data_IF_532747510394
#
_entry.id   IF_532747510394
#
_cell.length_a   1.000
_cell.length_b   1.000
_cell.length_c   1.000
_cell.angle_alpha   90.00
_cell.angle_beta   90.00
_cell.angle_gamma   90.00
#
_symmetry.space_group_name_H-M   'P 1'
#
loop_
_entity.id
_entity.type
_entity.pdbx_description
1 polymer ?
#
# COMPACT_ATOMS: atom_id res chain seq x y z
N UNK A 1 -5.03 -9.72 -30.00
CA UNK A 1 -5.19 -10.24 -28.33
C UNK A 1 -4.29 -9.66 -27.42
N UNK A 2 -4.46 -8.50 -27.26
CA UNK A 2 -2.98 -8.02 -26.27
C UNK A 2 -3.93 -7.21 -24.76
N UNK A 3 -4.59 -8.09 -24.21
CA UNK A 3 -4.52 -7.34 -22.91
C UNK A 3 -4.33 -8.11 -21.34
N UNK A 4 -2.80 -7.75 -21.63
CA UNK A 4 -2.34 -8.51 -20.41
C UNK A 4 -2.08 -7.67 -19.27
N UNK A 5 -2.92 -7.06 -18.82
CA UNK A 5 -3.26 -6.44 -17.18
C UNK A 5 -1.99 -7.26 -16.40
N UNK A 6 -0.22 -6.57 -16.86
CA UNK A 6 0.60 -6.68 -16.63
C UNK A 6 0.82 -6.92 -15.05
N UNK A 7 -0.01 -6.40 -14.18
CA UNK A 7 0.08 -6.33 -12.66
C UNK A 7 -1.05 -7.56 -12.53
N UNK A 8 -1.50 -8.22 -13.64
CA UNK A 8 -2.21 -9.81 -13.14
C UNK A 8 -1.40 -10.98 -13.21
N UNK A 9 0.22 -10.69 -14.20
CA UNK A 9 0.47 -11.80 -13.79
C UNK A 9 0.87 -12.81 -12.14
N UNK A 10 1.70 -11.71 -11.41
CA UNK A 10 1.54 -12.06 -10.20
C UNK A 10 1.26 -13.07 -9.68
N UNK A 11 -0.65 -12.48 -9.18
CA UNK A 11 -1.43 -13.49 -8.97
C UNK A 11 -1.50 -14.42 -9.54
N UNK A 12 -1.66 -14.70 -10.72
CA UNK A 12 -1.96 -15.58 -11.67
C UNK A 12 -0.59 -16.57 -11.38
N UNK A 13 0.23 -16.66 -11.59
CA UNK A 13 1.45 -17.33 -10.89
C UNK A 13 1.19 -18.23 -9.53
N UNK A 14 0.93 -16.93 -8.74
CA UNK A 14 0.63 -17.74 -7.53
C UNK A 14 -0.48 -18.01 -7.49
N UNK A 15 -1.53 -18.30 -7.74
CA UNK A 15 -2.56 -19.12 -7.90
C UNK A 15 -2.60 -20.51 -8.51
N UNK A 16 -2.09 -20.40 -9.39
CA UNK A 16 -1.73 -21.65 -10.60
C UNK A 16 -0.69 -22.46 -9.23
N UNK A 17 0.21 -22.03 -8.59
CA UNK A 17 1.12 -22.89 -7.97
C UNK A 17 0.61 -23.31 -6.76
N UNK A 18 -0.53 -22.54 -6.10
CA UNK A 18 -1.77 -22.86 -4.94
C UNK A 18 -2.46 -23.94 -5.25
N UNK A 19 -2.94 -24.09 -6.23
CA UNK A 19 -4.14 -25.10 -7.10
C UNK A 19 -3.04 -26.08 -7.47
N UNK A 20 -1.97 -26.50 -7.70
CA UNK A 20 -1.21 -27.55 -8.08
C UNK A 20 -0.31 -28.05 -6.99
N UNK A 21 0.55 -27.13 -5.88
CA UNK A 21 0.04 -27.82 -4.81
C UNK A 21 -1.17 -28.54 -3.87
N UNK A 22 -1.87 -28.13 -4.12
CA UNK A 22 -3.30 -28.44 -3.61
C UNK A 22 -4.09 -29.67 -4.27
N UNK A 23 -3.34 -30.07 -5.52
CA UNK A 23 -3.54 -31.22 -6.09
C UNK A 23 -2.73 -32.16 -6.33
N UNK A 24 -1.32 -32.10 -5.91
CA UNK A 24 -0.37 -32.48 -5.83
C UNK A 24 -0.34 -33.19 -4.06
N UNK A 25 -0.35 -32.61 -3.11
CA UNK A 25 -0.94 -33.02 -1.75
C UNK A 25 -2.42 -34.24 -1.42
N UNK A 26 -3.25 -34.37 -2.46
CA UNK A 26 -3.90 -35.25 -2.92
C UNK A 26 -3.96 -36.66 -3.00
N UNK A 27 -3.25 -36.12 -4.76
CA UNK A 27 -2.45 -37.52 -5.23
C UNK A 27 -0.87 -38.25 -4.78
N UNK A 28 0.21 -37.73 -4.17
CA UNK A 28 1.20 -38.24 -3.84
C UNK A 28 1.14 -38.40 -2.01
N UNK A 29 0.95 -39.42 -1.38
CA UNK A 29 0.67 -39.64 0.42
C UNK A 29 2.28 -39.20 0.46
N UNK A 30 3.30 -39.58 -0.15
CA UNK A 30 4.56 -40.01 -0.28
C UNK A 30 5.54 -38.60 0.40
N UNK A 31 4.65 -37.19 -0.23
CA UNK A 31 5.19 -35.63 0.29
C UNK A 31 4.26 -35.13 0.81
N UNK A 32 2.52 -35.83 0.94
CA UNK A 32 2.05 -34.93 1.68
C UNK A 32 2.01 -33.95 2.57
N UNK A 33 2.87 -34.23 3.65
CA UNK A 33 3.50 -32.86 4.77
C UNK A 33 4.19 -32.19 4.26
N UNK A 34 5.24 -32.20 3.21
CA UNK A 34 5.86 -31.56 2.86
C UNK A 34 5.13 -30.73 1.87
N UNK A 35 4.21 -31.43 1.26
CA UNK A 35 3.03 -30.06 0.50
C UNK A 35 2.64 -29.79 1.04
N UNK A 36 1.71 -30.13 2.32
CA UNK A 36 1.17 -29.33 2.99
C UNK A 36 1.80 -27.82 3.93
N UNK A 37 3.24 -27.97 4.42
CA UNK A 37 3.58 -27.12 4.46
C UNK A 37 4.53 -26.24 3.33
N UNK A 38 3.96 -26.15 2.31
CA UNK A 38 4.47 -25.37 1.13
C UNK A 38 3.36 -24.96 0.98
N UNK A 39 1.94 -25.23 1.30
CA UNK A 39 0.77 -25.15 1.27
C UNK A 39 0.27 -23.46 2.26
N UNK A 40 0.58 -24.16 3.65
CA UNK A 40 0.73 -22.88 4.58
C UNK A 40 1.76 -21.99 4.58
N UNK A 41 3.03 -21.90 4.11
CA UNK A 41 3.79 -20.82 3.46
C UNK A 41 3.09 -20.31 2.32
N UNK A 42 2.30 -20.71 1.42
CA UNK A 42 1.87 -19.96 0.47
C UNK A 42 0.65 -19.39 1.08
N UNK A 43 0.05 -19.84 2.10
CA UNK A 43 -1.08 -18.85 2.83
C UNK A 43 -0.74 -17.48 3.37
N UNK A 44 0.66 -17.65 4.20
CA UNK A 44 1.03 -17.09 4.96
C UNK A 44 1.47 -16.05 4.27
N UNK A 45 2.05 -16.12 2.84
CA UNK A 45 2.68 -14.84 1.84
C UNK A 45 1.51 -14.31 1.18
N UNK A 46 0.30 -14.80 0.99
CA UNK A 46 -0.57 -14.16 0.38
C UNK A 46 -0.61 -12.93 0.22
N UNK A 47 -0.73 -12.30 1.32
CA UNK A 47 -0.99 -11.11 1.79
C UNK A 47 -0.33 -10.07 1.24
N UNK A 48 1.21 -10.48 1.15
CA UNK A 48 2.04 -9.52 0.80
C UNK A 48 2.26 -9.64 -0.76
N UNK A 49 1.72 -10.86 -1.44
CA UNK A 49 1.30 -10.74 -3.42
C UNK A 49 0.03 -9.81 -3.20
N UNK A 50 -1.27 -9.41 -2.53
CA UNK A 50 -2.26 -9.10 -2.90
C UNK A 50 -1.53 -7.14 -2.18
N UNK A 51 -0.75 -7.23 -1.50
CA UNK A 51 -0.16 -5.68 -0.70
C UNK A 51 0.78 -5.27 -2.39
N UNK A 52 1.72 -6.23 -2.95
CA UNK A 52 2.65 -6.27 -4.28
C UNK A 52 1.64 -5.38 -5.08
N UNK A 53 0.38 -6.11 -5.27
CA UNK A 53 -0.64 -5.93 -6.62
C UNK A 53 -0.97 -4.51 -6.58
N UNK A 54 -1.79 -4.20 -5.13
CA UNK A 54 -2.37 -3.13 -4.80
C UNK A 54 -1.47 -2.05 -4.86
N UNK A 55 -0.13 -2.35 -4.39
CA UNK A 55 0.59 -0.79 -4.57
C UNK A 55 1.21 -0.88 -5.95
N UNK A 56 1.53 -1.37 -6.86
CA UNK A 56 2.04 -1.41 -8.64
C UNK A 56 0.61 -0.50 -9.39
N UNK A 57 -0.28 -0.79 -8.53
CA UNK A 57 -1.44 -0.35 -8.99
C UNK A 57 -1.56 1.18 -8.72
N UNK A 58 -1.37 1.08 -7.47
CA UNK A 58 -1.28 3.20 -7.21
C UNK A 58 -0.76 3.61 -7.30
N UNK A 59 1.02 3.39 -7.95
CA UNK A 59 2.05 3.74 -7.78
C UNK A 59 1.96 3.39 -9.57
N UNK A 60 1.78 3.08 -10.56
CA UNK A 60 1.44 2.77 -12.23
C UNK A 60 2.91 2.57 -12.35
N UNK A 61 3.41 1.24 -11.42
CA UNK A 61 5.16 0.91 -11.66
C UNK A 61 5.15 -0.09 -12.82
N UNK A 62 6.03 -0.45 -13.61
CA UNK A 62 5.65 -1.32 -14.69
C UNK A 62 5.68 -2.50 -13.58
N UNK A 63 5.51 -3.78 -14.04
CA UNK A 63 5.88 -5.25 -13.40
C UNK A 63 6.91 -5.51 -13.37
N UNK A 64 8.14 -5.10 -13.91
CA UNK A 64 9.40 -5.63 -14.29
C UNK A 64 9.86 -5.78 -12.74
N UNK A 65 9.72 -5.12 -11.54
CA UNK A 65 10.09 -5.65 -10.64
C UNK A 65 9.34 -6.88 -9.91
N UNK A 66 8.01 -7.18 -9.91
CA UNK A 66 7.30 -8.73 -10.21
C UNK A 66 7.84 -9.40 -10.60
N UNK A 67 8.41 -9.68 -12.18
CA UNK A 67 8.71 -10.52 -13.12
C UNK A 67 9.33 -11.47 -12.47
N UNK A 68 10.62 -10.93 -12.24
CA UNK A 68 11.66 -11.80 -10.96
C UNK A 68 10.94 -12.86 -9.86
N UNK A 69 9.69 -12.47 -9.53
CA UNK A 69 8.80 -12.96 -8.67
C UNK A 69 8.30 -14.09 -9.33
N UNK A 70 7.44 -13.70 -10.26
CA UNK A 70 6.61 -14.41 -11.12
C UNK A 70 7.37 -15.74 -12.44
N UNK A 71 8.58 -15.70 -12.53
CA UNK A 71 9.14 -16.29 -12.59
C UNK A 71 9.55 -17.09 -11.78
N UNK A 72 9.97 -17.32 -10.35
CA UNK A 72 10.13 -18.26 -9.38
C UNK A 72 8.77 -18.87 -9.00
N UNK A 73 8.04 -18.51 -8.94
CA UNK A 73 6.55 -18.83 -8.68
C UNK A 73 6.50 -19.88 -9.86
N UNK A 74 6.66 -19.60 -11.16
CA UNK A 74 6.11 -20.58 -12.39
C UNK A 74 7.49 -21.71 -12.13
N UNK A 75 8.55 -21.48 -11.76
CA UNK A 75 9.77 -22.36 -11.50
C UNK A 75 8.94 -23.88 -10.59
N UNK A 76 8.34 -23.00 -9.34
CA UNK A 76 8.13 -23.78 -8.32
C UNK A 76 6.91 -24.53 -8.40
N UNK A 77 5.90 -24.25 -9.32
CA UNK A 77 4.97 -24.43 -10.54
C UNK A 77 5.54 -26.15 -10.68
N UNK A 78 6.41 -25.79 -11.81
CA UNK A 78 6.87 -26.74 -12.26
C UNK A 78 7.87 -27.75 -11.65
N UNK A 79 7.88 -27.58 -10.34
CA UNK A 79 8.46 -28.57 -9.81
C UNK A 79 7.58 -29.73 -8.97
N UNK A 80 6.40 -29.07 -8.26
CA UNK A 80 5.54 -29.67 -7.71
C UNK A 80 4.71 -30.21 -8.74
N UNK A 81 4.51 -30.01 -10.23
CA UNK A 81 3.87 -30.65 -11.17
C UNK A 81 4.53 -32.09 -11.42
N UNK A 82 5.86 -32.22 -11.16
CA UNK A 82 6.96 -33.06 -11.24
C UNK A 82 7.18 -34.16 -10.35
N UNK A 83 6.81 -33.61 -9.04
CA UNK A 83 6.30 -34.31 -8.05
C UNK A 83 5.17 -35.12 -7.86
N UNK A 84 4.53 -34.70 -8.56
CA UNK A 84 2.86 -35.38 -8.34
C UNK A 84 2.45 -36.75 -9.27
N UNK A 85 4.04 -36.73 -10.78
CA UNK A 85 4.53 -37.68 -11.38
C UNK A 85 5.13 -38.69 -11.22
N UNK A 86 5.83 -38.67 -9.62
CA UNK A 86 7.03 -39.68 -9.12
C UNK A 86 5.82 -40.93 -8.96
N UNK A 87 6.48 -42.13 -9.46
CA UNK A 87 5.80 -43.13 -8.61
C UNK A 87 6.18 -43.73 -7.30
N UNK A 88 4.91 -44.16 -6.97
CA UNK A 88 5.34 -44.77 -5.27
C UNK A 88 6.09 -45.16 -5.26
N UNK A 89 7.05 -46.18 -5.87
CA UNK A 89 7.49 -47.21 -5.88
C UNK A 89 9.46 -46.34 -5.56
N UNK A 90 9.43 -45.12 -6.52
CA UNK A 90 11.03 -44.85 -6.46
C UNK A 90 11.23 -44.06 -5.23
N UNK A 91 12.19 -44.84 -4.29
CA UNK A 91 12.68 -44.21 -2.98
C UNK A 91 13.76 -43.32 -4.06
N UNK A 92 14.79 -43.53 -4.14
CA UNK A 92 15.60 -42.26 -5.00
C UNK A 92 15.42 -40.88 -5.21
N UNK A 93 14.21 -41.36 -6.21
CA UNK A 93 13.27 -40.25 -6.75
C UNK A 93 12.72 -39.37 -5.59
N UNK A 94 12.01 -39.97 -4.57
CA UNK A 94 11.45 -39.43 -3.48
C UNK A 94 12.34 -38.45 -2.76
N UNK A 95 13.56 -39.39 -2.48
CA UNK A 95 14.58 -38.39 -1.42
C UNK A 95 14.85 -37.19 -2.18
N UNK A 96 14.87 -37.13 -3.68
CA UNK A 96 15.12 -35.96 -4.31
C UNK A 96 14.20 -34.79 -4.42
N UNK A 97 13.16 -35.51 -4.52
CA UNK A 97 12.09 -34.18 -4.69
C UNK A 97 12.01 -34.11 -3.33
N UNK A 98 11.93 -34.78 -2.01
CA UNK A 98 12.00 -34.34 -1.07
C UNK A 98 12.54 -33.40 -0.65
N UNK A 99 13.84 -33.10 -0.83
CA UNK A 99 14.76 -32.46 -0.54
C UNK A 99 14.62 -31.42 -1.13
N UNK A 100 14.69 -31.41 -2.70
CA UNK A 100 14.12 -30.11 -3.99
C UNK A 100 12.64 -29.11 -3.12
N UNK A 101 11.75 -30.10 -2.52
CA UNK A 101 10.44 -29.18 -2.03
C UNK A 101 11.02 -28.06 -0.38
N UNK A 102 12.16 -29.32 0.34
CA UNK A 102 12.38 -28.18 1.40
C UNK A 102 13.04 -26.97 1.00
N UNK A 103 13.84 -27.43 0.13
CA UNK A 103 14.81 -26.03 -0.67
C UNK A 103 13.46 -25.00 -1.46
N UNK A 104 12.84 -25.31 -2.00
CA UNK A 104 12.05 -24.44 -2.46
C UNK A 104 10.69 -24.06 -1.09
N UNK A 105 10.88 -24.17 -0.78
CA UNK A 105 10.00 -23.59 0.88
C UNK A 105 11.05 -22.77 1.47
N UNK A 106 12.09 -23.25 1.60
CA UNK A 106 13.25 -21.84 2.22
C UNK A 106 13.49 -20.89 1.03
N UNK A 107 13.31 -21.10 -0.14
CA UNK A 107 13.55 -20.51 -1.25
C UNK A 107 12.34 -19.52 -0.92
N UNK A 108 11.11 -19.39 -0.83
CA UNK A 108 9.91 -18.75 -0.83
C UNK A 108 10.07 -18.02 0.11
N UNK A 109 10.64 -18.71 1.45
CA UNK A 109 10.15 -17.58 2.80
C UNK A 109 11.24 -16.43 2.92
N UNK A 110 12.67 -17.18 1.86
CA UNK A 110 13.58 -16.31 2.25
C UNK A 110 13.47 -14.59 0.96
N UNK A 111 13.24 -15.48 0.01
CA UNK A 111 12.10 -14.40 -1.22
C UNK A 111 11.52 -13.50 -0.55
N UNK A 112 10.44 -13.77 0.00
CA UNK A 112 9.31 -12.68 0.69
C UNK A 112 9.62 -12.51 1.76
N UNK A 113 10.43 -12.61 2.68
CA UNK A 113 11.29 -11.98 3.87
C UNK A 113 11.83 -10.66 3.16
N UNK A 114 12.80 -11.16 2.38
CA UNK A 114 13.94 -10.11 1.58
C UNK A 114 13.30 -9.53 0.76
N UNK A 115 12.11 -9.94 -0.15
CA UNK A 115 11.69 -8.82 -0.84
C UNK A 115 10.36 -8.13 -0.28
N UNK A 116 9.86 -8.77 0.97
CA UNK A 116 8.82 -8.14 1.56
C UNK A 116 9.38 -6.99 2.46
N UNK A 117 10.73 -7.24 3.12
CA UNK A 117 11.50 -6.00 3.71
C UNK A 117 11.96 -4.57 2.53
N UNK A 118 12.55 -5.22 1.30
CA UNK A 118 13.15 -4.69 0.46
C UNK A 118 12.28 -2.95 -0.15
N UNK A 119 10.79 -3.68 -0.52
CA UNK A 119 9.65 -3.06 -0.97
C UNK A 119 8.97 -2.45 0.38
N UNK A 120 8.90 -2.74 1.60
CA UNK A 120 8.61 -1.84 2.80
C UNK A 120 9.86 -0.78 2.86
N UNK A 121 11.05 -0.77 2.67
CA UNK A 121 11.82 -0.19 2.98
C UNK A 121 11.92 0.94 1.86
N UNK A 122 11.38 0.33 0.53
CA UNK A 122 11.83 1.08 -0.24
C UNK A 122 10.33 2.21 -0.70
N UNK A 123 9.23 1.67 -0.05
CA UNK A 123 7.90 2.55 0.30
C UNK A 123 7.85 3.31 1.23
N UNK A 124 8.71 2.68 2.27
CA UNK A 124 8.95 3.81 3.40
C UNK A 124 9.79 4.75 3.06
N UNK A 125 10.94 4.97 2.13
CA UNK A 125 11.68 5.87 1.94
C UNK A 125 11.40 7.02 0.76
N UNK A 126 10.46 6.55 0.31
CA UNK A 126 9.41 7.50 -1.13
C UNK A 126 8.51 8.18 -0.18
N UNK A 127 7.54 7.57 0.65
CA UNK A 127 6.54 8.55 1.90
C UNK A 127 7.39 9.29 2.35
N UNK A 128 8.70 8.50 3.00
CA UNK A 128 9.91 9.86 3.61
C UNK A 128 9.94 11.09 2.77
N UNK A 129 10.62 10.61 1.44
CA UNK A 129 10.52 11.60 -0.07
C UNK A 129 9.59 12.53 0.09
N UNK A 130 8.37 12.06 0.03
CA UNK A 130 7.22 12.81 -0.79
C UNK A 130 6.88 13.81 0.47
N UNK A 131 6.66 13.27 1.60
CA UNK A 131 6.59 14.13 2.54
C UNK A 131 7.62 15.40 3.09
N UNK A 132 8.67 15.34 2.91
CA UNK A 132 9.58 16.00 2.44
C UNK A 132 9.63 17.46 2.08
N UNK A 133 9.21 16.82 0.51
CA UNK A 133 8.51 17.34 -0.71
C UNK A 133 7.56 18.33 0.11
N UNK A 134 6.84 18.12 0.93
CA UNK A 134 5.20 18.24 0.73
C UNK A 134 5.53 19.81 2.32
N UNK A 135 6.74 19.08 2.80
CA UNK A 135 7.07 19.69 4.23
C UNK A 135 7.77 21.38 3.85
N UNK A 136 8.51 21.17 2.18
CA UNK A 136 9.18 22.23 1.68
C UNK A 136 8.32 23.13 0.99
N UNK A 137 7.16 22.84 0.23
CA UNK A 137 6.30 23.69 -0.56
C UNK A 137 5.30 24.32 0.79
N UNK A 138 5.02 23.64 1.95
CA UNK A 138 4.26 24.58 2.94
C UNK A 138 5.10 25.58 3.61
N UNK A 139 6.08 25.49 3.55
CA UNK A 139 7.00 26.17 4.32
C UNK A 139 7.34 27.37 3.48
N UNK A 140 7.24 27.40 2.04
CA UNK A 140 7.23 28.42 1.11
C UNK A 140 5.78 29.32 0.94
N UNK A 141 4.79 28.29 1.26
CA UNK A 141 3.26 28.93 1.06
C UNK A 141 3.50 29.92 2.21
N UNK A 142 4.04 29.45 3.56
CA UNK A 142 3.60 30.13 5.06
C UNK A 142 4.68 31.45 4.47
N UNK A 143 5.50 30.96 4.27
CA UNK A 143 6.78 32.21 3.91
C UNK A 143 5.97 33.55 3.13
N UNK A 144 5.18 33.37 1.67
CA UNK A 144 4.81 33.83 1.12
C UNK A 144 3.64 34.82 1.72
N UNK A 145 2.68 33.62 2.58
CA UNK A 145 1.48 33.99 3.35
C UNK A 145 2.00 35.59 4.39
N UNK A 146 2.67 35.38 4.81
CA UNK A 146 3.77 36.39 6.02
C UNK A 146 4.10 37.83 5.07
N UNK A 147 4.74 37.72 3.65
CA UNK A 147 5.06 38.58 3.37
C UNK A 147 3.68 39.47 2.58
N UNK A 148 2.88 39.15 2.47
CA UNK A 148 2.08 39.52 1.69
C UNK A 148 0.94 40.04 2.76
N UNK A 149 0.99 39.58 4.09
CA UNK A 149 0.31 40.22 5.28
C UNK A 149 1.36 41.45 6.17
N UNK A 150 2.47 41.61 5.62
CA UNK A 150 3.04 43.20 5.47
C UNK A 150 2.76 44.15 4.66
N UNK A 151 2.45 43.80 3.23
CA UNK A 151 2.18 44.74 2.04
C UNK A 151 0.42 45.45 2.62
N UNK A 152 -0.14 44.02 2.78
CA UNK A 152 -1.49 45.15 3.23
C UNK A 152 -1.45 45.51 4.15
N UNK A 153 -0.82 45.55 5.63
CA UNK A 153 -0.89 46.74 5.95
C UNK A 153 0.24 47.92 6.44
N UNK A 154 0.57 47.96 5.21
CA UNK A 154 1.41 49.25 4.62
C UNK A 154 0.42 50.12 3.83
N UNK A 155 -0.70 49.72 3.28
CA UNK A 155 -2.00 50.40 2.76
C UNK A 155 -1.92 51.78 3.89
N UNK A 156 -1.44 52.13 4.19
CA UNK A 156 -1.79 53.96 4.53
C UNK A 156 -2.51 54.35 4.22
N UNK A 157 -4.13 54.31 4.89
CA UNK A 157 -5.02 55.37 4.23
C UNK A 157 -4.55 56.64 4.14
N UNK A 158 -4.76 57.34 2.92
CA UNK A 158 -4.65 59.01 2.77
C UNK A 158 -5.02 59.52 4.30
N UNK A 159 -4.05 60.18 4.95
CA UNK A 159 -5.01 61.01 5.97
C UNK A 159 -5.44 62.39 5.20
N UNK A 160 -6.89 62.23 5.10
CA UNK A 160 -8.05 63.30 4.69
C UNK A 160 -9.49 62.20 5.19
N UNK A 161 -9.57 63.25 6.05
CA UNK A 161 -11.65 63.48 6.18
C UNK A 161 -12.28 62.00 5.64
N UNK A 162 -12.89 61.97 6.97
CA UNK A 162 -14.31 61.22 7.28
C UNK A 162 -15.05 62.14 7.83
N UNK A 163 -16.02 62.93 7.89
CA UNK A 163 -16.75 64.74 8.44
C UNK A 163 -17.51 63.40 10.04
N UNK A 164 -16.94 64.02 11.14
CA UNK A 164 -18.00 63.53 12.43
C UNK A 164 -19.34 64.26 12.22
N UNK A 165 -20.76 62.93 12.27
CA UNK A 165 -21.47 63.91 12.20
C UNK A 165 -22.06 64.50 13.46
N UNK A 166 -22.15 65.62 13.10
CA UNK A 166 -22.45 66.49 15.13
C UNK A 166 -24.25 65.83 15.18
N UNK A 167 -24.42 65.13 16.20
CA UNK A 167 -25.52 64.96 16.90
C UNK A 167 -26.01 66.62 17.16
N UNK A 168 -27.46 66.55 16.76
CA UNK A 168 -28.51 67.39 17.40
C UNK A 168 -28.96 66.86 18.37
N UNK A 169 -28.82 67.71 20.00
CA UNK A 169 -29.12 67.57 20.54
C UNK A 169 -30.72 67.87 20.71
N UNK A 170 -31.74 67.20 20.96
CA UNK A 170 -33.28 67.56 20.96
C UNK A 170 -33.63 66.33 21.84
N UNK A 171 -34.18 66.40 23.28
CA UNK A 171 -34.24 65.41 24.36
C UNK A 171 -35.83 65.05 23.59
N UNK A 172 -36.01 63.71 23.96
CA UNK A 172 -37.49 63.29 24.70
C UNK A 172 -37.14 61.75 24.85
N UNK A 173 -37.32 62.07 26.51
CA UNK A 173 -38.08 60.32 27.23
C UNK A 173 -38.18 59.23 26.82
N UNK A 174 -37.42 58.75 28.11
CA UNK A 174 -37.88 57.00 28.21
C UNK A 174 -39.17 56.79 28.07
N UNK A 175 -39.26 55.50 27.00
CA UNK A 175 -40.35 54.31 26.93
C UNK A 175 -40.09 53.13 27.53
N UNK A 176 -39.93 53.04 28.56
CA UNK A 176 -39.51 51.62 29.40
C UNK A 176 -40.39 50.67 28.99
N UNK A 177 -40.13 49.32 28.15
CA UNK A 177 -40.98 48.26 27.80
C UNK A 177 -39.52 47.47 27.48
N UNK A 178 -39.53 46.31 28.46
CA UNK A 178 -39.58 45.25 28.49
C UNK A 178 -39.63 44.40 30.12
N UNK A 179 -40.35 44.57 30.60
CA UNK A 179 -40.68 43.39 31.98
C UNK A 179 -41.17 42.62 30.76
N UNK A 180 -40.27 40.60 31.14
CA UNK A 180 -40.50 39.44 31.53
C UNK A 180 -39.14 39.00 31.86
N UNK A 181 -39.07 37.98 32.79
CA UNK A 181 -38.38 36.77 32.87
C UNK A 181 -39.13 35.67 33.09
N UNK A 182 -38.81 34.86 32.12
CA UNK A 182 -38.50 32.97 32.27
C UNK A 182 -40.01 32.10 32.80
N UNK A 183 -40.10 31.16 32.73
CA UNK A 183 -39.52 30.01 31.62
C UNK A 183 -40.55 28.23 31.34
N UNK A 184 -41.01 27.99 30.52
CA UNK A 184 -40.55 26.73 30.32
C UNK A 184 -40.40 26.10 29.26
#
# INVERSE_FOLDING_TARGET
MEVQVQGAALGAAFELLVTSVAGASMKVVGFRSQLERVKSTLCAIKPSIDDIESLNLILGRPPHETEAFTVRLMKAERLVRRCSKVSKWNFFTRLYYSHKLSKLETSLLNFFQIAGTALHLCETKRIAVAVSDMQEKLNEITKQMSRDRHTVGQATAPEGAWPVPKHPTHGCLLRRLSGAPAPN
#
